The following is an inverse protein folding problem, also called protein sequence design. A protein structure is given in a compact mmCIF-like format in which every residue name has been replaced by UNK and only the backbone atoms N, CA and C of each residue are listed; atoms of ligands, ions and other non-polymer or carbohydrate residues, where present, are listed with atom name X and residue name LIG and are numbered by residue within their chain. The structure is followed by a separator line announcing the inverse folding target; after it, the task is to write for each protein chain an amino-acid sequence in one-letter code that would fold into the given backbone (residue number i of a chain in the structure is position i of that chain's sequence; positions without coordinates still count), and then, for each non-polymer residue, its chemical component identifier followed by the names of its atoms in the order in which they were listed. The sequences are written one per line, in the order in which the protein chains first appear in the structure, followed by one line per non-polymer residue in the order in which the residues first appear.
data_IF_570897782514
#
_entry.id   IF_570897782514
#
_cell.length_a   1.000
_cell.length_b   1.000
_cell.length_c   1.000
_cell.angle_alpha   90.00
_cell.angle_beta   90.00
_cell.angle_gamma   90.00
#
_symmetry.space_group_name_H-M   'P 1'
#
loop_
_entity.id
_entity.type
_entity.pdbx_description
1 polymer ?
#
# COMPACT_ATOMS: atom_id res chain seq x y z
N UNK A 1 29.99 -16.56 -20.23
CA UNK A 1 29.07 -16.89 -19.55
C UNK A 1 28.25 -15.16 -19.00
N UNK A 2 26.49 -15.41 -19.17
CA UNK A 2 26.00 -14.16 -18.81
C UNK A 2 26.03 -14.04 -17.48
N UNK A 3 26.61 -13.19 -16.97
CA UNK A 3 26.12 -13.00 -15.65
C UNK A 3 24.62 -12.22 -15.68
N UNK A 4 23.63 -12.92 -14.49
CA UNK A 4 22.37 -12.28 -14.59
C UNK A 4 22.61 -11.07 -14.15
N UNK A 5 22.15 -9.98 -14.86
CA UNK A 5 21.67 -8.56 -14.51
C UNK A 5 20.86 -9.00 -13.37
N UNK A 6 20.71 -8.06 -11.99
CA UNK A 6 19.74 -8.12 -11.17
C UNK A 6 18.67 -7.80 -11.65
N UNK A 7 17.99 -9.00 -11.63
CA UNK A 7 16.27 -8.46 -12.30
C UNK A 7 15.50 -7.84 -11.54
N UNK A 8 14.63 -7.16 -11.96
CA UNK A 8 13.47 -6.87 -11.40
C UNK A 8 11.98 -6.88 -11.84
N UNK A 9 10.95 -6.88 -11.22
CA UNK A 9 9.52 -7.18 -12.08
C UNK A 9 8.83 -6.05 -10.83
N UNK A 10 8.17 -5.77 -11.75
CA UNK A 10 6.97 -4.90 -11.02
C UNK A 10 5.35 -5.18 -11.28
N UNK A 11 4.39 -4.97 -9.93
CA UNK A 11 3.08 -5.31 -9.91
C UNK A 11 2.57 -3.99 -9.45
N UNK A 12 1.63 -3.41 -10.78
CA UNK A 12 0.90 -2.14 -10.07
C UNK A 12 -0.73 -2.78 -10.19
N UNK A 13 -1.15 -2.35 -8.75
CA UNK A 13 -2.92 -2.68 -8.76
C UNK A 13 -3.66 -1.99 -7.79
N UNK A 14 -4.89 -2.28 -8.06
CA UNK A 14 -5.75 -1.23 -7.44
C UNK A 14 -6.25 -2.08 -6.48
N UNK A 15 -6.38 -1.50 -4.78
CA UNK A 15 -6.93 -1.99 -3.87
C UNK A 15 -8.10 -1.32 -3.59
N UNK A 16 -9.28 -1.94 -2.90
CA UNK A 16 -10.25 -0.77 -2.66
C UNK A 16 -11.09 -1.70 -1.03
N UNK A 17 -11.92 -0.95 -0.56
CA UNK A 17 -12.69 -1.15 0.53
C UNK A 17 -13.62 -0.44 1.19
N UNK A 18 -13.54 -0.97 2.78
CA UNK A 18 -14.24 -0.16 3.54
C UNK A 18 -13.44 -0.46 4.95
N UNK A 19 -12.73 1.15 5.06
CA UNK A 19 -11.97 1.36 6.07
C UNK A 19 -12.66 0.97 7.94
N UNK A 20 -12.89 -0.70 7.96
CA UNK A 20 -13.71 -0.55 9.22
C UNK A 20 -12.85 -1.14 10.36
N UNK A 21 -11.42 -1.36 10.17
CA UNK A 21 -10.68 -1.73 11.15
C UNK A 21 -9.57 -0.51 11.07
N UNK A 22 -8.25 -0.70 12.47
CA UNK A 22 -7.48 -0.24 11.85
C UNK A 22 -6.07 -0.30 10.97
N UNK A 23 -5.60 0.41 9.85
CA UNK A 23 -4.79 0.49 8.98
C UNK A 23 -3.41 0.75 9.73
N UNK A 24 -2.32 -0.09 9.64
CA UNK A 24 -1.21 -0.08 9.93
C UNK A 24 -0.33 0.17 8.43
N UNK A 25 0.13 1.24 8.46
CA UNK A 25 0.89 1.92 7.44
C UNK A 25 2.87 2.34 7.50
N UNK A 26 3.60 1.24 6.97
CA UNK A 26 4.70 1.90 8.45
C UNK A 26 5.20 3.25 8.61
N UNK A 27 4.51 4.30 7.92
CA UNK A 27 4.66 5.48 8.49
C UNK A 27 3.36 6.16 8.57
N UNK A 28 2.00 5.66 8.54
CA UNK A 28 1.02 6.41 9.57
C UNK A 28 -0.37 5.45 9.80
N UNK A 29 -0.96 5.14 10.99
CA UNK A 29 -1.60 5.05 11.20
C UNK A 29 -3.42 5.61 10.91
N UNK A 30 -4.24 4.75 10.86
CA UNK A 30 -5.85 5.01 9.87
C UNK A 30 -6.35 4.01 10.87
N UNK A 31 -7.06 5.19 11.61
CA UNK A 31 -8.15 5.11 12.80
C UNK A 31 -9.25 4.13 11.57
N UNK A 32 -10.38 3.38 12.33
CA UNK A 32 -11.43 3.07 11.66
C UNK A 32 -12.35 4.20 11.33
N UNK A 33 -12.52 4.77 10.17
CA UNK A 33 -13.75 5.39 9.48
C UNK A 33 -14.52 5.13 9.00
N UNK A 34 -14.97 3.85 8.80
CA UNK A 34 -15.94 2.82 7.96
C UNK A 34 -15.95 3.99 6.54
N UNK A 35 -15.25 4.80 5.81
CA UNK A 35 -15.30 4.78 4.37
C UNK A 35 -14.66 4.36 3.45
N UNK A 36 -15.09 4.29 2.15
CA UNK A 36 -14.51 3.63 1.16
C UNK A 36 -12.98 4.32 0.65
N UNK A 37 -12.39 3.44 -0.08
CA UNK A 37 -11.37 3.67 0.01
C UNK A 37 -10.73 2.80 -1.49
N UNK A 38 -9.95 3.29 -2.30
CA UNK A 38 -8.83 3.29 -3.26
C UNK A 38 -7.58 3.19 -3.34
N UNK A 39 -6.91 2.26 -3.17
CA UNK A 39 -5.53 2.94 -3.10
C UNK A 39 -4.87 2.07 -4.19
N UNK A 40 -4.04 2.84 -5.06
CA UNK A 40 -2.83 2.61 -5.67
C UNK A 40 -1.75 2.21 -4.83
N UNK A 41 -1.42 0.77 -5.41
CA UNK A 41 -0.42 0.11 -4.97
C UNK A 41 0.82 -0.38 -5.92
N UNK A 42 1.74 -0.89 -5.58
CA UNK A 42 3.10 -1.38 -6.47
C UNK A 42 4.18 -2.02 -5.79
N UNK A 43 3.92 -3.41 -6.25
CA UNK A 43 5.16 -3.87 -5.20
C UNK A 43 6.41 -4.13 -6.53
N UNK A 44 7.58 -3.89 -5.82
CA UNK A 44 8.86 -4.18 -6.54
C UNK A 44 9.72 -5.07 -6.46
N UNK A 45 9.61 -6.09 -6.87
CA UNK A 45 10.86 -7.31 -6.95
C UNK A 45 11.56 -7.59 -7.28
N UNK A 46 12.61 -7.69 -6.16
CA UNK A 46 14.23 -7.95 -6.66
C UNK A 46 14.50 -9.76 -6.70
N UNK A 47 15.23 -10.36 -7.92
CA UNK A 47 15.60 -11.44 -7.84
C UNK A 47 17.07 -11.87 -8.25
N UNK A 48 17.11 -12.49 -6.86
CA UNK A 48 19.03 -13.04 -6.79
C UNK A 48 19.29 -13.53 -8.02
N UNK A 49 20.91 -13.81 -7.85
CA UNK A 49 21.13 -14.95 -9.30
C UNK A 49 21.00 -16.09 -9.64
N UNK A 50 20.02 -16.38 -8.50
CA UNK A 50 19.05 -17.80 -8.71
C UNK A 50 17.94 -17.99 -8.97
N UNK A 51 17.67 -16.24 -9.40
CA UNK A 51 15.53 -16.24 -10.32
C UNK A 51 14.89 -16.05 -8.83
N UNK A 52 15.23 -16.18 -7.74
CA UNK A 52 14.71 -16.13 -6.85
C UNK A 52 14.41 -14.92 -5.99
N UNK A 53 13.27 -14.63 -5.95
CA UNK A 53 12.98 -13.48 -4.77
C UNK A 53 13.84 -12.85 -3.40
N UNK A 54 14.61 -12.27 -3.29
CA UNK A 54 15.01 -11.92 -1.97
C UNK A 54 14.39 -10.13 -1.43
N UNK A 55 13.98 -9.58 -2.26
CA UNK A 55 13.36 -8.43 -1.58
C UNK A 55 11.78 -8.07 -2.24
N UNK A 56 11.51 -6.87 -1.24
CA UNK A 56 10.34 -6.77 -1.90
C UNK A 56 9.95 -5.53 -1.02
N UNK A 57 9.26 -4.58 -2.19
CA UNK A 57 8.89 -2.91 -1.18
C UNK A 57 7.48 -2.85 -2.16
N UNK A 58 7.13 -2.45 -1.03
CA UNK A 58 6.05 -1.83 -1.58
C UNK A 58 5.72 -0.48 -1.61
N UNK A 59 5.02 -0.22 -2.31
CA UNK A 59 4.85 1.24 -2.48
C UNK A 59 3.30 1.82 -2.49
N UNK A 60 3.01 2.88 -1.78
CA UNK A 60 1.36 3.20 -2.03
C UNK A 60 1.35 4.85 -1.92
N UNK A 61 0.31 5.02 -2.65
CA UNK A 61 -0.08 6.39 -2.83
C UNK A 61 -0.49 7.21 -1.68
N UNK A 62 0.74 7.87 -0.94
CA UNK A 62 0.09 8.32 0.30
C UNK A 62 -0.34 9.55 0.50
N UNK A 63 -0.79 10.36 -0.40
CA UNK A 63 -2.06 11.25 -0.44
C UNK A 63 -3.49 10.45 -0.52
N UNK A 64 -3.43 9.20 -0.99
CA UNK A 64 -5.17 8.73 -0.40
C UNK A 64 -4.83 8.39 0.80
N UNK A 65 -3.97 7.27 1.52
CA UNK A 65 -3.49 7.43 2.89
C UNK A 65 -3.82 8.65 3.87
N UNK A 66 -2.92 9.76 3.64
CA UNK A 66 -3.34 11.32 4.38
C UNK A 66 -4.96 11.42 4.12
N UNK A 67 -5.43 11.46 3.00
CA UNK A 67 -7.16 11.56 2.98
C UNK A 67 -7.51 11.22 3.55
N UNK A 68 -7.35 10.00 4.11
CA UNK A 68 -8.01 9.06 4.88
C UNK A 68 -7.95 9.19 6.61
N UNK A 69 -6.66 9.64 6.66
CA UNK A 69 -6.35 10.71 8.13
C UNK A 69 -7.06 11.80 8.91
N UNK A 70 -7.07 12.20 7.68
CA UNK A 70 -7.53 13.75 8.07
C UNK A 70 -8.75 14.14 8.12
N UNK A 71 -9.95 13.09 7.72
CA UNK A 71 -11.27 13.61 7.54
C UNK A 71 -12.00 13.19 8.79
N UNK A 72 -12.59 13.84 9.55
CA UNK A 72 -13.41 13.49 10.77
C UNK A 72 -14.34 11.86 10.34
N UNK A 73 -14.56 11.33 11.72
CA UNK A 73 -14.90 10.05 11.34
C UNK A 73 -16.57 10.25 10.94
N UNK A 74 -17.40 9.17 10.22
CA UNK A 74 -18.70 9.70 9.86
C UNK A 74 -19.79 9.84 11.24
N UNK A 75 -19.44 9.29 11.83
CA UNK A 75 -20.17 9.04 12.93
C UNK A 75 -19.81 10.56 14.19
N UNK A 76 -18.74 11.42 13.66
CA UNK A 76 -18.71 12.68 14.27
C UNK A 76 -19.33 14.04 13.72
N UNK A 77 -20.01 13.14 12.75
CA UNK A 77 -20.92 14.65 11.43
C UNK A 77 -22.41 14.27 11.83
N UNK A 78 -22.42 13.42 12.35
CA UNK A 78 -24.21 12.98 12.73
C UNK A 78 -24.61 13.71 14.56
N UNK A 79 -23.88 14.40 15.19
CA UNK A 79 -24.46 15.32 16.14
C UNK A 79 -24.33 16.90 15.84
#
# INVERSE_FOLDING_TARGET
MYSPLNEYACLEYLTGGTLKGEADFVTAKVKPTGRKYELQCCFVFHFNAQGLIDKVHEYFDMATVDGLHRLPSRRSMER
#
